data_IF_214667377794
#
_entry.id   IF_214667377794
#
_cell.length_a   1.000
_cell.length_b   1.000
_cell.length_c   1.000
_cell.angle_alpha   90.00
_cell.angle_beta   90.00
_cell.angle_gamma   90.00
#
_symmetry.space_group_name_H-M   'P 1'
#
loop_
_entity.id
_entity.type
_entity.pdbx_description
1 polymer ?
#
# COMPACT_ATOMS: atom_id res chain seq x y z
N UNK A 1 58.42 21.86 6.17
CA UNK A 1 57.12 21.07 7.35
C UNK A 1 57.11 22.98 8.15
N UNK A 2 56.05 23.31 7.89
CA UNK A 2 55.58 24.74 8.12
C UNK A 2 55.21 24.65 10.25
N UNK A 3 56.24 25.22 10.95
CA UNK A 3 56.05 25.16 12.34
C UNK A 3 55.07 25.96 12.66
N UNK A 4 53.88 25.89 12.68
CA UNK A 4 52.41 26.44 12.94
C UNK A 4 52.92 26.58 14.54
N UNK A 5 52.73 27.79 15.00
CA UNK A 5 52.50 28.32 16.74
C UNK A 5 51.34 27.41 16.81
N UNK A 6 51.30 27.28 18.27
CA UNK A 6 50.05 26.65 19.20
C UNK A 6 48.68 27.56 18.63
N UNK A 7 48.97 28.42 19.12
CA UNK A 7 47.75 29.64 18.63
C UNK A 7 47.39 29.77 17.31
N UNK A 8 48.38 29.48 16.49
CA UNK A 8 47.93 29.86 14.69
C UNK A 8 46.88 28.60 14.73
N UNK A 9 47.56 27.18 15.35
CA UNK A 9 46.76 26.08 15.12
C UNK A 9 45.04 26.06 15.70
N UNK A 10 45.43 26.65 16.82
CA UNK A 10 44.30 26.80 17.67
C UNK A 10 43.06 27.61 16.55
N UNK A 11 43.54 28.61 16.39
CA UNK A 11 43.01 29.93 15.21
C UNK A 11 41.69 28.69 14.11
N UNK A 12 43.24 28.03 13.18
CA UNK A 12 42.89 27.12 12.92
C UNK A 12 41.65 26.46 13.01
N UNK A 13 41.38 25.72 14.00
CA UNK A 13 40.77 24.86 14.20
C UNK A 13 39.16 25.27 14.64
N UNK A 14 39.19 26.76 15.59
CA UNK A 14 38.00 27.40 15.59
C UNK A 14 37.45 27.86 14.37
N UNK A 15 38.25 28.42 13.26
CA UNK A 15 37.58 28.88 11.61
C UNK A 15 36.96 27.65 11.10
N UNK A 16 37.67 26.49 10.87
CA UNK A 16 36.74 25.34 11.03
C UNK A 16 35.66 24.58 11.35
N UNK A 17 35.79 24.67 12.94
CA UNK A 17 34.31 24.35 13.07
C UNK A 17 33.50 25.65 13.23
N UNK A 18 33.71 26.94 12.87
CA UNK A 18 32.63 27.53 12.67
C UNK A 18 32.07 27.28 11.11
N UNK A 19 32.87 27.47 10.07
CA UNK A 19 32.86 26.83 8.83
C UNK A 19 31.79 26.05 8.93
N UNK A 20 32.21 24.47 8.94
CA UNK A 20 31.42 23.35 9.18
C UNK A 20 30.08 23.41 9.76
N UNK A 21 29.95 24.78 11.19
CA UNK A 21 28.63 24.96 11.88
C UNK A 21 27.89 25.72 10.57
N UNK A 22 28.32 26.27 10.26
CA UNK A 22 27.35 27.07 8.88
C UNK A 22 26.67 26.08 7.93
N UNK A 23 27.69 25.10 7.74
CA UNK A 23 27.55 24.76 6.51
C UNK A 23 26.40 23.38 6.45
N UNK A 24 26.55 22.50 7.83
CA UNK A 24 25.99 21.61 8.41
C UNK A 24 23.99 22.56 9.00
N UNK A 25 24.63 23.61 8.83
CA UNK A 25 22.81 24.45 9.37
C UNK A 25 22.54 24.87 7.99
N UNK A 26 23.23 24.92 7.14
CA UNK A 26 22.42 25.40 5.63
C UNK A 26 22.05 24.21 4.94
N UNK A 27 22.36 22.85 4.98
CA UNK A 27 22.60 21.35 4.41
C UNK A 27 21.03 21.16 5.17
N UNK A 28 21.31 21.23 6.63
CA UNK A 28 19.21 21.08 7.38
C UNK A 28 18.09 21.60 6.71
N UNK A 29 18.89 23.16 6.60
CA UNK A 29 17.92 23.78 6.35
C UNK A 29 16.80 23.63 4.94
N UNK A 30 18.08 23.40 3.72
CA UNK A 30 17.92 22.90 2.68
C UNK A 30 16.62 21.54 2.58
N UNK A 31 17.43 20.70 3.72
CA UNK A 31 16.18 19.29 4.03
C UNK A 31 14.73 19.65 3.96
N UNK A 32 15.42 20.15 5.45
CA UNK A 32 13.87 20.80 6.12
C UNK A 32 12.69 21.62 4.45
N UNK A 33 13.43 22.31 3.99
CA UNK A 33 12.65 23.07 3.04
C UNK A 33 12.12 22.31 2.32
N UNK A 34 12.99 21.42 1.52
CA UNK A 34 12.58 20.51 0.18
C UNK A 34 11.76 19.27 0.47
N UNK A 35 12.13 18.95 1.72
CA UNK A 35 11.12 17.59 2.11
C UNK A 35 9.45 18.64 2.05
N UNK A 36 9.24 19.42 3.03
CA UNK A 36 8.22 20.35 3.11
C UNK A 36 6.82 19.88 3.98
N UNK A 37 7.61 19.20 4.87
CA UNK A 37 6.78 18.39 5.46
C UNK A 37 6.40 19.35 6.72
N UNK A 38 7.03 19.84 7.09
CA UNK A 38 6.97 20.81 8.34
C UNK A 38 5.94 22.06 8.30
N UNK A 39 4.87 22.67 8.51
CA UNK A 39 3.77 23.51 8.31
C UNK A 39 4.48 24.90 9.01
N UNK A 40 4.57 25.73 7.50
CA UNK A 40 4.92 27.20 7.34
C UNK A 40 5.11 27.95 9.03
N UNK A 41 4.04 28.26 9.54
CA UNK A 41 3.99 28.35 11.23
C UNK A 41 4.74 27.89 12.23
N UNK A 42 4.99 27.10 12.06
CA UNK A 42 6.41 26.51 12.65
C UNK A 42 7.55 26.86 12.23
N UNK A 43 8.35 27.03 10.80
CA UNK A 43 9.23 26.95 10.26
C UNK A 43 9.62 28.30 10.65
N UNK A 44 8.29 29.51 10.70
CA UNK A 44 8.57 30.95 10.76
C UNK A 44 9.00 31.12 12.55
N UNK A 45 9.31 30.19 12.70
CA UNK A 45 10.01 30.55 14.35
C UNK A 45 10.87 29.76 14.92
N UNK A 46 10.71 28.41 14.14
CA UNK A 46 11.82 28.06 13.97
C UNK A 46 12.89 28.23 13.75
N UNK A 47 13.46 28.48 12.09
CA UNK A 47 14.83 29.14 11.65
C UNK A 47 15.19 30.00 12.11
N UNK A 48 14.45 31.57 12.23
CA UNK A 48 14.61 32.72 13.46
C UNK A 48 15.37 32.24 14.34
N UNK A 49 14.65 31.97 15.19
CA UNK A 49 15.49 31.16 16.02
C UNK A 49 16.89 30.26 16.09
N UNK A 50 16.93 29.20 15.41
CA UNK A 50 18.08 28.43 15.27
C UNK A 50 19.82 29.18 14.46
N UNK A 51 18.68 29.89 13.31
CA UNK A 51 19.60 30.77 12.86
C UNK A 51 20.49 32.05 13.71
N UNK A 52 19.81 32.57 14.77
CA UNK A 52 20.13 33.19 15.64
C UNK A 52 21.51 32.25 16.33
N UNK A 53 21.14 31.79 17.03
CA UNK A 53 22.24 31.01 17.73
C UNK A 53 23.50 30.31 16.94
N UNK A 54 23.10 29.62 15.77
CA UNK A 54 24.20 29.34 14.36
C UNK A 54 24.89 30.56 14.91
N UNK A 55 24.51 31.53 13.99
CA UNK A 55 24.86 33.17 13.55
C UNK A 55 26.06 33.21 15.03
N UNK A 56 25.48 33.18 16.55
CA UNK A 56 26.41 33.93 17.35
C UNK A 56 27.31 32.90 17.36
N UNK A 57 26.58 32.02 17.73
CA UNK A 57 28.51 30.49 17.86
C UNK A 57 29.35 30.94 16.81
N UNK A 58 28.70 31.07 15.04
CA UNK A 58 29.76 31.04 14.39
C UNK A 58 30.62 32.44 14.45
N UNK A 59 29.97 33.22 15.38
CA UNK A 59 30.59 34.79 15.25
C UNK A 59 31.75 34.49 16.86
N UNK A 60 31.91 34.06 16.95
CA UNK A 60 32.20 32.94 18.70
C UNK A 60 33.84 32.57 17.56
N UNK A 61 33.40 31.61 17.09
CA UNK A 61 34.57 30.88 16.54
C UNK A 61 35.37 31.87 15.30
N UNK A 62 34.54 32.54 14.37
CA UNK A 62 35.23 33.29 13.13
C UNK A 62 36.17 34.67 14.04
N UNK A 63 35.40 35.47 15.03
CA UNK A 63 36.14 36.99 14.68
C UNK A 63 36.46 37.25 16.52
N UNK A 64 36.26 35.96 17.27
CA UNK A 64 36.16 36.37 18.81
C UNK A 64 36.93 35.67 19.52
N UNK A 65 37.83 36.38 19.79
CA UNK A 65 38.62 35.58 20.83
C UNK A 65 38.28 35.67 22.50
N UNK A 66 37.47 34.45 22.66
CA UNK A 66 37.14 34.34 24.15
C UNK A 66 38.10 33.49 25.24
N UNK A 67 37.69 33.64 26.70
CA UNK A 67 38.62 32.87 27.35
C UNK A 67 38.39 31.76 27.14
N UNK A 68 39.35 30.60 27.07
CA UNK A 68 39.24 29.54 27.40
C UNK A 68 37.96 28.35 27.56
N UNK A 69 37.46 28.65 28.88
CA UNK A 69 36.49 28.24 29.40
C UNK A 69 35.20 28.53 28.41
N UNK A 70 34.78 29.79 28.01
CA UNK A 70 33.76 29.83 26.83
C UNK A 70 34.34 29.67 25.73
N UNK A 71 35.44 29.49 25.09
CA UNK A 71 35.63 28.73 24.12
C UNK A 71 35.21 27.15 23.56
N UNK A 72 35.70 26.81 24.95
CA UNK A 72 35.37 24.88 25.24
C UNK A 72 33.83 24.91 25.26
N UNK A 73 33.15 26.12 25.95
CA UNK A 73 31.55 25.83 26.04
C UNK A 73 30.95 25.76 24.88
N UNK A 74 31.38 27.04 23.77
CA UNK A 74 31.18 27.45 22.79
C UNK A 74 31.19 26.02 21.49
N UNK A 75 32.22 25.70 21.69
CA UNK A 75 32.87 24.23 20.68
C UNK A 75 31.87 23.32 21.20
N UNK A 76 31.58 23.00 22.49
CA UNK A 76 30.69 21.89 22.45
C UNK A 76 29.16 21.99 21.86
N UNK A 77 29.40 23.16 21.87
CA UNK A 77 27.44 23.39 21.82
C UNK A 77 27.62 23.50 20.07
N UNK A 78 28.90 24.14 19.56
CA UNK A 78 29.29 23.97 17.85
C UNK A 78 28.81 22.61 17.56
N UNK A 79 29.39 21.55 18.26
CA UNK A 79 29.54 20.03 18.24
C UNK A 79 28.10 19.68 17.86
N UNK A 80 27.30 19.57 18.95
CA UNK A 80 26.35 19.05 19.34
C UNK A 80 25.40 20.04 17.95
N UNK A 81 25.17 20.98 17.67
CA UNK A 81 24.36 21.35 16.73
C UNK A 81 24.84 21.30 15.37
N UNK A 82 26.05 20.99 15.23
CA UNK A 82 26.52 19.96 14.11
C UNK A 82 25.59 18.74 14.02
N UNK A 83 26.08 18.38 14.73
CA UNK A 83 25.55 16.94 14.98
C UNK A 83 24.04 16.89 14.85
N UNK A 84 23.24 17.03 15.73
CA UNK A 84 21.64 17.56 15.11
C UNK A 84 21.67 18.20 14.05
N UNK A 85 22.16 18.98 13.23
CA UNK A 85 22.02 19.81 11.68
C UNK A 85 22.38 18.59 10.49
N UNK A 86 23.44 17.47 10.76
CA UNK A 86 23.81 16.54 10.24
C UNK A 86 22.71 15.35 10.33
N UNK A 87 21.93 15.40 11.06
CA UNK A 87 21.24 14.05 11.64
C UNK A 87 19.89 14.80 10.81
N UNK A 88 19.47 15.98 11.05
CA UNK A 88 18.54 16.19 10.26
C UNK A 88 18.21 16.31 8.96
N UNK A 89 19.71 16.69 8.13
CA UNK A 89 19.78 16.08 6.22
C UNK A 89 19.83 15.03 6.26
N UNK A 90 20.32 14.08 7.15
CA UNK A 90 20.86 12.59 6.16
C UNK A 90 19.08 11.83 6.68
N UNK A 91 18.08 12.30 8.04
CA UNK A 91 16.79 11.99 8.37
C UNK A 91 15.86 12.41 7.06
N UNK A 92 16.02 13.82 6.47
CA UNK A 92 15.24 14.37 5.71
C UNK A 92 15.51 13.49 4.08
N UNK A 93 16.65 13.10 4.17
CA UNK A 93 16.88 12.83 2.73
C UNK A 93 16.60 11.24 2.62
N UNK A 94 16.49 10.48 4.26
CA UNK A 94 16.02 9.33 4.07
C UNK A 94 14.39 9.30 3.71
N UNK A 95 13.62 10.13 4.27
CA UNK A 95 12.07 10.74 4.24
C UNK A 95 11.97 11.14 2.67
N UNK A 96 12.51 11.59 2.13
CA UNK A 96 12.36 11.92 0.58
C UNK A 96 12.86 10.36 -0.28
N UNK A 97 13.64 9.94 0.00
CA UNK A 97 13.95 8.60 -0.92
C UNK A 97 13.11 7.63 -0.53
N UNK A 98 12.15 7.77 0.67
CA UNK A 98 11.08 6.83 0.86
C UNK A 98 9.74 7.25 0.70
N UNK A 99 9.62 8.26 0.61
CA UNK A 99 8.20 8.72 -0.35
C UNK A 99 8.66 9.18 -2.09
N UNK A 100 9.33 9.10 -2.63
CA UNK A 100 9.96 8.57 -3.75
C UNK A 100 9.49 7.31 -4.27
N UNK A 101 9.98 6.90 -3.21
CA UNK A 101 10.05 5.21 -3.47
C UNK A 101 8.36 4.34 -3.53
N UNK A 102 7.70 4.95 -2.79
CA UNK A 102 5.99 4.48 -2.65
C UNK A 102 5.33 4.76 -3.96
N UNK A 103 5.66 5.87 -4.62
CA UNK A 103 5.04 5.99 -5.84
C UNK A 103 5.96 4.36 -7.05
N UNK A 104 4.76 4.36 -7.68
CA UNK A 104 5.56 3.02 -8.28
C UNK A 104 6.16 3.39 -9.44
N UNK A 105 7.65 4.17 -9.21
CA UNK A 105 8.12 4.82 -10.23
C UNK A 105 8.90 3.57 -11.17
N UNK A 106 8.71 2.45 -10.96
CA UNK A 106 8.94 1.52 -11.90
C UNK A 106 8.20 0.67 -12.82
N UNK A 107 8.74 -0.34 -13.48
CA UNK A 107 8.10 -1.04 -14.81
C UNK A 107 6.98 -2.08 -13.99
N UNK A 108 5.66 -1.80 -14.33
CA UNK A 108 4.72 -2.99 -13.65
C UNK A 108 5.28 -4.21 -14.85
N UNK A 109 4.97 -5.69 -14.12
CA UNK A 109 5.45 -6.56 -14.38
C UNK A 109 4.10 -7.47 -13.95
N UNK A 110 3.07 -8.29 -15.10
CA UNK A 110 2.23 -9.37 -15.01
C UNK A 110 3.04 -10.64 -14.99
N UNK A 111 2.74 -11.34 -14.29
CA UNK A 111 3.50 -12.99 -13.89
C UNK A 111 2.69 -13.59 -14.58
N UNK A 112 3.05 -14.99 -15.65
CA UNK A 112 2.39 -15.86 -16.44
C UNK A 112 3.26 -17.09 -16.15
N UNK A 113 2.31 -18.37 -16.12
CA UNK A 113 2.60 -19.49 -15.92
C UNK A 113 2.22 -20.54 -17.41
N UNK A 114 2.72 -20.92 -17.58
CA UNK A 114 2.88 -21.90 -18.37
C UNK A 114 2.27 -23.49 -18.11
N UNK A 115 1.45 -23.71 -17.77
CA UNK A 115 0.68 -24.93 -17.64
C UNK A 115 0.46 -26.09 -18.24
N UNK A 116 0.32 -27.35 -17.92
CA UNK A 116 0.16 -28.63 -18.79
C UNK A 116 -0.67 -29.35 -17.94
N UNK A 117 -1.35 -30.47 -18.50
CA UNK A 117 -1.27 -31.56 -17.64
C UNK A 117 -0.66 -32.52 -17.18
N UNK A 118 -0.68 -32.70 -16.10
CA UNK A 118 0.16 -34.06 -15.34
C UNK A 118 0.57 -35.52 -16.03
N UNK A 119 -1.03 -35.71 -17.09
CA UNK A 119 -0.80 -37.25 -17.03
C UNK A 119 -0.46 -37.18 -18.80
N UNK A 120 -0.07 -35.92 -19.57
CA UNK A 120 0.44 -35.62 -20.66
C UNK A 120 1.69 -35.78 -20.55
N UNK A 121 2.81 -35.62 -19.89
CA UNK A 121 4.13 -35.68 -19.78
C UNK A 121 4.16 -34.45 -20.46
N UNK A 122 4.03 -33.55 -20.84
CA UNK A 122 4.59 -32.34 -21.88
C UNK A 122 5.54 -32.19 -21.05
N UNK A 123 6.40 -31.39 -21.82
CA UNK A 123 8.21 -30.75 -21.70
C UNK A 123 8.07 -29.36 -22.69
N UNK A 124 8.63 -28.04 -22.04
CA UNK A 124 8.93 -26.99 -22.98
C UNK A 124 9.60 -27.51 -24.49
N UNK A 125 10.13 -28.57 -24.85
CA UNK A 125 10.47 -29.13 -25.89
C UNK A 125 9.82 -29.70 -26.74
N UNK A 126 8.38 -30.34 -26.22
CA UNK A 126 7.98 -31.65 -26.73
C UNK A 126 6.27 -30.72 -27.08
N UNK A 127 6.10 -29.77 -26.35
CA UNK A 127 5.36 -28.03 -26.86
C UNK A 127 4.53 -28.09 -27.95
N UNK A 128 3.36 -28.29 -28.58
CA UNK A 128 2.55 -28.49 -29.92
C UNK A 128 1.90 -26.90 -30.12
N UNK A 129 1.42 -26.85 -29.24
CA UNK A 129 -0.18 -26.03 -29.12
C UNK A 129 0.00 -25.36 -27.74
N UNK A 130 -0.27 -23.78 -27.52
CA UNK A 130 -0.63 -23.46 -26.39
C UNK A 130 -1.35 -22.24 -26.48
N UNK A 131 -2.86 -22.30 -25.88
CA UNK A 131 -3.52 -22.01 -26.07
C UNK A 131 -3.39 -20.76 -24.84
N UNK A 132 -4.30 -19.74 -25.11
CA UNK A 132 -3.87 -18.14 -25.05
C UNK A 132 -5.24 -17.40 -23.90
N UNK A 133 -5.25 -16.70 -23.70
CA UNK A 133 -6.87 -15.50 -23.17
C UNK A 133 -6.78 -14.44 -24.14
N UNK A 134 -7.72 -14.13 -24.98
CA UNK A 134 -7.78 -13.46 -26.49
C UNK A 134 -8.13 -12.36 -25.61
N UNK A 135 -8.79 -12.03 -24.41
CA UNK A 135 -9.34 -11.02 -24.25
C UNK A 135 -8.25 -10.12 -22.92
N UNK A 136 -6.65 -10.57 -22.83
CA UNK A 136 -5.57 -10.45 -21.73
C UNK A 136 -4.94 -9.46 -22.92
N UNK A 137 -5.03 -8.11 -22.58
CA UNK A 137 -4.11 -7.17 -23.29
C UNK A 137 -2.57 -7.55 -23.79
N UNK A 138 -2.03 -8.30 -22.83
CA UNK A 138 -0.54 -8.22 -23.33
C UNK A 138 -0.25 -9.80 -24.42
N UNK A 139 -1.28 -10.31 -25.03
CA UNK A 139 -1.12 -11.13 -25.22
C UNK A 139 0.02 -11.62 -26.67
N UNK A 140 0.62 -10.39 -27.10
CA UNK A 140 1.22 -11.02 -28.03
C UNK A 140 2.65 -10.57 -27.20
N UNK A 141 3.40 -9.71 -26.06
CA UNK A 141 4.23 -9.85 -25.11
C UNK A 141 4.44 -11.15 -24.36
N UNK A 142 3.14 -11.78 -24.57
CA UNK A 142 3.16 -13.16 -23.82
C UNK A 142 3.69 -14.15 -24.52
N UNK A 143 3.65 -13.96 -25.94
CA UNK A 143 4.03 -15.21 -27.24
C UNK A 143 4.83 -14.89 -27.02
N UNK A 144 5.67 -13.41 -26.77
CA UNK A 144 7.04 -13.41 -27.11
C UNK A 144 8.25 -13.99 -26.18
N UNK A 145 7.60 -14.02 -24.55
CA UNK A 145 8.16 -14.50 -24.05
C UNK A 145 8.06 -16.06 -23.72
N UNK A 146 6.95 -17.09 -24.45
CA UNK A 146 6.74 -18.19 -24.95
C UNK A 146 7.53 -18.85 -25.58
N UNK A 147 7.56 -17.51 -26.59
CA UNK A 147 8.27 -18.21 -28.02
C UNK A 147 10.03 -18.33 -27.69
N UNK A 148 10.36 -17.50 -26.33
CA UNK A 148 11.93 -18.23 -26.06
C UNK A 148 12.00 -19.28 -25.20
N UNK A 149 11.07 -19.59 -24.73
CA UNK A 149 11.10 -20.70 -23.76
C UNK A 149 10.76 -22.10 -24.84
N UNK A 150 9.64 -22.04 -25.72
CA UNK A 150 9.16 -23.08 -26.35
C UNK A 150 8.81 -22.65 -27.66
N UNK A 151 9.30 -23.12 -28.91
CA UNK A 151 8.47 -22.57 -30.46
C UNK A 151 7.22 -23.58 -30.41
N UNK A 152 6.14 -23.11 -30.38
CA UNK A 152 4.56 -23.34 -30.60
C UNK A 152 3.92 -22.95 -31.67
N UNK A 153 2.49 -23.50 -31.84
CA UNK A 153 1.65 -22.85 -32.34
C UNK A 153 0.55 -22.59 -31.22
N UNK A 154 -0.45 -20.99 -32.00
CA UNK A 154 -1.33 -20.57 -30.58
C UNK A 154 -2.16 -20.77 -30.60
N UNK A 155 -3.04 -21.07 -30.45
CA UNK A 155 -4.93 -20.90 -30.30
C UNK A 155 -5.37 -20.20 -29.16
N UNK A 156 -6.04 -19.23 -29.46
CA UNK A 156 -6.93 -18.07 -28.73
C UNK A 156 -8.09 -18.69 -27.98
N UNK A 157 -8.31 -18.33 -26.71
CA UNK A 157 -9.36 -18.45 -26.27
C UNK A 157 -10.03 -17.36 -25.51
N UNK A 158 -11.53 -17.13 -25.58
CA UNK A 158 -11.92 -15.75 -24.89
C UNK A 158 -11.73 -15.78 -23.13
N UNK A 159 -11.91 -16.82 -22.51
CA UNK A 159 -11.40 -16.73 -21.25
C UNK A 159 -10.58 -17.85 -20.59
N UNK A 160 -10.67 -17.55 -19.41
CA UNK A 160 -9.65 -18.79 -18.81
C UNK A 160 -10.53 -20.28 -18.34
N UNK A 161 -11.78 -19.96 -18.13
CA UNK A 161 -12.40 -21.39 -18.57
C UNK A 161 -12.96 -22.19 -19.89
N UNK A 162 -12.76 -21.51 -21.11
CA UNK A 162 -12.59 -21.93 -22.15
C UNK A 162 -11.30 -22.44 -22.40
N UNK A 163 -9.77 -21.94 -22.14
CA UNK A 163 -9.14 -22.42 -22.46
C UNK A 163 -8.70 -23.58 -21.57
N UNK A 164 -9.22 -23.85 -20.02
CA UNK A 164 -8.95 -25.06 -19.24
C UNK A 164 -9.82 -26.24 -19.76
N UNK A 165 -10.96 -25.73 -20.09
CA UNK A 165 -11.90 -26.97 -21.21
C UNK A 165 -10.53 -27.53 -22.27
N UNK A 166 -10.34 -26.77 -23.41
CA UNK A 166 -9.44 -27.11 -23.75
C UNK A 166 -7.84 -28.02 -24.01
N UNK A 167 -7.49 -27.63 -22.68
CA UNK A 167 -6.41 -28.55 -22.00
C UNK A 167 -6.97 -29.51 -21.44
N UNK A 168 -8.01 -29.42 -21.02
CA UNK A 168 -8.35 -31.35 -20.35
C UNK A 168 -9.02 -32.06 -21.59
N UNK A 169 -9.24 -31.45 -22.91
CA UNK A 169 -9.90 -32.01 -24.15
C UNK A 169 -8.61 -32.36 -24.32
N UNK A 170 -7.38 -31.70 -24.64
CA UNK A 170 -6.54 -32.02 -25.39
C UNK A 170 -6.15 -31.90 -26.63
N UNK A 171 -6.93 -30.69 -26.62
CA UNK A 171 -7.01 -29.43 -28.02
C UNK A 171 -6.06 -28.62 -27.83
N UNK A 172 -5.24 -28.53 -27.10
CA UNK A 172 -4.08 -27.88 -26.71
C UNK A 172 -3.61 -28.62 -26.22
N UNK A 173 -1.37 -28.40 -26.40
CA UNK A 173 -0.71 -29.14 -25.37
C UNK A 173 -0.25 -28.42 -23.67
N UNK A 174 -0.51 -27.20 -23.82
CA UNK A 174 -0.47 -26.05 -22.65
C UNK A 174 -0.98 -24.65 -22.22
N UNK A 175 -1.06 -24.22 -21.76
CA UNK A 175 -1.81 -22.94 -21.48
C UNK A 175 -0.86 -21.99 -20.96
N UNK A 176 -1.01 -20.53 -21.87
CA UNK A 176 0.00 -19.50 -21.23
C UNK A 176 -1.26 -18.40 -20.74
N UNK A 177 -1.38 -18.50 -19.03
CA UNK A 177 -2.11 -18.01 -18.57
C UNK A 177 -1.77 -17.30 -17.38
N UNK A 178 -2.14 -16.23 -16.72
CA UNK A 178 -1.56 -15.07 -15.58
C UNK A 178 -1.44 -15.90 -14.49
N UNK A 179 -0.82 -16.04 -14.06
CA UNK A 179 -0.15 -16.74 -12.54
C UNK A 179 -1.43 -16.60 -11.38
N UNK A 180 -1.78 -15.38 -11.39
CA UNK A 180 -3.63 -15.07 -10.53
C UNK A 180 -4.60 -16.29 -11.07
N UNK A 181 -4.91 -16.52 -12.47
CA UNK A 181 -5.59 -17.32 -12.78
C UNK A 181 -5.46 -18.91 -12.51
N UNK A 182 -3.97 -19.53 -12.34
CA UNK A 182 -3.54 -20.54 -11.22
C UNK A 182 -4.11 -20.35 -9.98
N UNK A 183 -3.65 -19.71 -9.18
CA UNK A 183 -4.53 -19.50 -8.25
C UNK A 183 -5.75 -19.62 -7.91
N UNK A 184 -6.70 -19.07 -8.95
CA UNK A 184 -7.89 -19.17 -8.81
C UNK A 184 -8.28 -20.33 -9.09
N UNK A 185 -7.51 -21.36 -10.00
CA UNK A 185 -7.84 -22.32 -10.45
C UNK A 185 -7.63 -23.46 -9.27
N UNK A 186 -6.92 -23.14 -8.28
CA UNK A 186 -6.44 -24.13 -7.13
C UNK A 186 -7.53 -23.75 -6.00
N UNK A 187 -8.36 -22.64 -5.66
CA UNK A 187 -9.33 -22.08 -5.17
C UNK A 187 -11.18 -22.87 -5.82
N UNK A 188 -11.10 -22.56 -7.18
CA UNK A 188 -12.37 -22.55 -7.21
C UNK A 188 -12.88 -24.17 -8.17
N UNK A 189 -11.67 -24.78 -8.44
CA UNK A 189 -11.68 -25.97 -8.95
C UNK A 189 -10.06 -26.94 -8.84
N UNK A 190 -10.21 -27.40 -7.78
CA UNK A 190 -9.14 -27.30 -7.14
C UNK A 190 -8.57 -29.31 -7.64
N UNK A 191 -9.82 -30.05 -7.88
CA UNK A 191 -9.63 -31.51 -8.89
C UNK A 191 -9.03 -31.17 -10.17
N UNK A 192 -9.35 -29.48 -11.03
CA UNK A 192 -8.89 -29.12 -12.33
C UNK A 192 -7.30 -29.05 -12.23
N UNK A 193 -6.72 -28.26 -10.54
CA UNK A 193 -5.67 -27.79 -10.41
C UNK A 193 -4.44 -28.61 -9.90
N UNK A 194 -5.19 -29.49 -9.33
CA UNK A 194 -4.15 -31.12 -8.60
C UNK A 194 -4.05 -31.57 -9.62
N UNK A 195 -4.73 -31.59 -11.30
CA UNK A 195 -4.32 -32.28 -12.44
C UNK A 195 -3.18 -31.52 -13.64
N UNK A 196 -2.94 -30.66 -12.78
CA UNK A 196 -1.97 -29.63 -13.91
C UNK A 196 -0.71 -29.35 -12.96
N UNK A 197 0.26 -29.12 -13.53
CA UNK A 197 1.66 -28.67 -13.64
C UNK A 197 2.28 -27.47 -14.13
N UNK A 198 2.72 -26.55 -13.97
CA UNK A 198 3.81 -25.28 -14.03
C UNK A 198 4.93 -26.04 -14.64
N UNK A 199 4.94 -25.85 -15.48
CA UNK A 199 5.99 -25.94 -16.33
C UNK A 199 7.27 -24.94 -16.63
N UNK A 200 6.71 -23.51 -16.20
CA UNK A 200 7.25 -22.37 -16.31
C UNK A 200 6.41 -21.42 -15.86
N UNK A 201 7.56 -20.33 -15.02
CA UNK A 201 7.05 -18.88 -15.03
C UNK A 201 7.79 -17.94 -15.90
N UNK A 202 7.41 -17.10 -16.25
CA UNK A 202 7.82 -15.71 -16.70
C UNK A 202 7.31 -14.47 -16.26
N UNK A 203 8.11 -12.91 -16.75
CA UNK A 203 7.07 -12.21 -15.99
C UNK A 203 7.12 -10.87 -17.37
N UNK A 204 6.04 -10.47 -17.64
CA UNK A 204 5.32 -9.58 -19.05
C UNK A 204 5.72 -8.10 -18.67
N UNK A 205 6.59 -7.32 -18.92
CA UNK A 205 6.24 -5.97 -18.71
C UNK A 205 5.31 -5.53 -19.16
N UNK A 206 4.33 -4.65 -18.15
CA UNK A 206 3.16 -4.24 -18.13
C UNK A 206 3.23 -2.94 -18.61
N UNK A 207 2.16 -1.81 -18.96
CA UNK A 207 1.82 -0.67 -19.65
C UNK A 207 1.19 0.38 -17.89
N UNK A 208 1.92 0.93 -17.59
CA UNK A 208 1.55 1.30 -16.18
C UNK A 208 0.09 2.02 -16.24
N UNK A 209 -1.17 1.93 -16.18
CA UNK A 209 -2.43 2.63 -16.36
C UNK A 209 -2.42 3.82 -15.26
N UNK A 210 -2.01 4.11 -14.38
CA UNK A 210 -1.78 5.21 -13.47
C UNK A 210 -1.03 6.11 -13.09
N UNK A 211 -1.16 7.03 -13.75
CA UNK A 211 -0.24 8.20 -12.96
C UNK A 211 -0.64 9.09 -12.04
N UNK A 212 -0.03 9.57 -11.10
CA UNK A 212 0.12 9.94 -10.11
C UNK A 212 -0.93 10.66 -9.46
N UNK A 213 -1.97 10.75 -9.15
CA UNK A 213 -2.78 11.64 -9.10
C UNK A 213 -2.71 12.94 -7.78
N UNK A 214 -3.08 14.06 -8.11
CA UNK A 214 -2.65 15.37 -7.54
C UNK A 214 -4.05 15.53 -7.16
N UNK A 215 -5.00 15.13 -6.47
CA UNK A 215 -5.93 15.66 -5.39
C UNK A 215 -5.59 17.07 -4.66
N UNK A 216 -6.78 17.76 -4.50
CA UNK A 216 -7.01 18.43 -3.21
C UNK A 216 -7.11 17.95 -2.07
N UNK A 217 -6.20 18.25 -1.29
CA UNK A 217 -6.45 17.40 0.20
C UNK A 217 -6.83 17.81 0.96
N UNK A 218 -7.55 19.55 0.93
CA UNK A 218 -8.22 20.19 1.73
C UNK A 218 -9.91 19.80 1.59
N UNK A 219 -9.99 19.36 0.53
CA UNK A 219 -11.36 18.82 0.53
C UNK A 219 -11.60 17.34 0.46
N UNK A 220 -13.07 16.64 0.70
CA UNK A 220 -12.98 15.43 0.76
C UNK A 220 -12.91 14.83 -0.55
N UNK A 221 -11.93 13.35 -0.26
CA UNK A 221 -11.72 12.59 -0.92
C UNK A 221 -11.80 11.38 -0.46
N UNK A 222 -11.84 10.20 -1.80
CA UNK A 222 -12.14 8.87 -1.65
C UNK A 222 -10.71 8.30 -1.42
N UNK A 223 -10.28 7.09 -0.99
CA UNK A 223 -9.23 6.00 -1.06
C UNK A 223 -9.88 4.81 -1.09
N UNK A 224 -9.44 4.02 -2.13
CA UNK A 224 -9.44 2.52 -2.21
C UNK A 224 -8.68 1.92 -1.20
N UNK A 225 -8.90 1.11 -0.41
CA UNK A 225 -8.24 0.27 0.25
C UNK A 225 -8.61 -0.98 -0.17
N UNK A 226 -7.62 -2.18 -1.10
CA UNK A 226 -7.37 -2.84 -1.44
C UNK A 226 -6.23 -4.10 -0.87
N UNK A 227 -6.74 -4.98 -0.27
CA UNK A 227 -6.01 -5.88 0.86
C UNK A 227 -5.72 -7.19 -0.20
N UNK A 228 -4.63 -7.77 -0.85
CA UNK A 228 -4.28 -9.28 -1.69
C UNK A 228 -3.85 -10.54 -0.77
N UNK A 229 -4.62 -11.27 -0.80
CA UNK A 229 -4.62 -12.47 0.01
C UNK A 229 -2.47 -13.16 -0.37
N UNK A 230 -1.70 -12.33 -0.07
CA UNK A 230 -0.59 -12.97 -0.39
C UNK A 230 0.57 -12.95 0.56
N UNK A 231 1.65 -13.14 0.82
CA UNK A 231 2.68 -12.78 1.49
C UNK A 231 4.06 -12.36 0.19
N UNK A 232 3.71 -12.28 -0.75
CA UNK A 232 4.71 -12.21 -2.05
C UNK A 232 5.42 -10.57 -2.24
N UNK A 233 5.55 -10.16 -2.90
CA UNK A 233 5.60 -8.84 -3.51
C UNK A 233 4.64 -8.13 -3.55
N UNK A 234 4.01 -7.09 -3.32
CA UNK A 234 3.11 -6.08 -3.16
C UNK A 234 2.61 -5.37 -4.74
N UNK A 235 3.81 -5.85 -5.42
CA UNK A 235 3.16 -5.52 -6.85
C UNK A 235 2.74 -6.89 -7.63
N UNK A 236 2.58 -8.13 -6.87
CA UNK A 236 1.59 -9.19 -7.58
C UNK A 236 0.53 -9.04 -7.69
N UNK A 237 -0.23 -8.84 -9.09
CA UNK A 237 -1.48 -8.97 -9.22
C UNK A 237 -2.22 -10.17 -8.64
N UNK A 238 -2.96 -9.68 -8.19
CA UNK A 238 -3.84 -10.66 -7.19
C UNK A 238 -5.19 -10.74 -7.04
N UNK A 239 -5.72 -11.21 -6.18
CA UNK A 239 -7.60 -11.50 -5.85
C UNK A 239 -7.16 -10.33 -4.47
N UNK A 240 -8.09 -9.28 -4.40
CA UNK A 240 -8.66 -8.34 -3.59
C UNK A 240 -9.70 -8.57 -2.62
N UNK A 241 -8.85 -9.48 -1.60
CA UNK A 241 -10.07 -9.96 -0.31
C UNK A 241 -10.25 -8.76 0.41
N UNK A 242 -9.75 -7.62 0.85
CA UNK A 242 -10.41 -6.67 1.39
C UNK A 242 -10.75 -5.48 0.31
N UNK A 243 -12.19 -5.04 0.25
CA UNK A 243 -12.57 -3.91 -0.86
C UNK A 243 -13.28 -2.52 0.51
N UNK A 244 -12.30 -1.97 0.49
CA UNK A 244 -12.99 -0.72 1.67
C UNK A 244 -12.19 0.54 1.35
N UNK A 245 -13.77 1.48 1.03
CA UNK A 245 -13.73 3.11 0.58
C UNK A 245 -13.92 3.22 1.62
N UNK A 246 -12.40 4.25 1.89
CA UNK A 246 -12.47 5.42 3.13
C UNK A 246 -12.66 6.65 2.52
N UNK A 247 -13.99 7.45 3.03
CA UNK A 247 -14.20 8.19 2.07
C UNK A 247 -13.58 9.57 3.51
N UNK A 248 -12.54 10.29 3.29
CA UNK A 248 -12.23 11.28 3.77
C UNK A 248 -12.49 12.59 4.15
N UNK A 249 -13.16 13.28 4.94
CA UNK A 249 -13.52 14.90 5.19
C UNK A 249 -12.61 15.54 6.04
N UNK A 250 -11.37 16.02 5.54
CA UNK A 250 -10.64 16.56 6.33
C UNK A 250 -11.22 18.23 6.91
N UNK A 251 -12.12 18.39 6.46
CA UNK A 251 -13.04 19.98 7.05
C UNK A 251 -13.59 19.46 8.24
N UNK A 252 -14.50 18.36 8.06
CA UNK A 252 -15.01 17.85 9.62
C UNK A 252 -14.07 17.15 10.46
N UNK A 253 -13.12 16.59 9.92
CA UNK A 253 -12.14 15.36 10.68
C UNK A 253 -13.06 14.14 10.71
N UNK A 254 -13.77 14.08 9.46
CA UNK A 254 -14.57 12.46 9.52
C UNK A 254 -13.78 11.75 8.91
N UNK A 255 -14.12 10.22 8.99
CA UNK A 255 -13.78 9.25 7.96
C UNK A 255 -15.19 8.48 7.99
N UNK A 256 -15.22 7.83 7.59
CA UNK A 256 -16.25 6.65 6.84
C UNK A 256 -15.50 5.75 5.89
N UNK A 257 -15.25 4.08 6.31
CA UNK A 257 -15.01 3.35 6.61
C UNK A 257 -16.35 2.35 5.53
N UNK A 258 -16.33 2.25 4.02
CA UNK A 258 -17.08 1.55 3.20
C UNK A 258 -17.00 0.15 2.86
N UNK A 259 -17.32 -0.79 3.65
CA UNK A 259 -16.64 -2.33 3.46
C UNK A 259 -17.18 -3.02 2.11
N UNK A 260 -16.83 -3.45 0.87
CA UNK A 260 -17.97 -4.26 0.41
C UNK A 260 -17.18 -5.76 0.61
N UNK A 261 -18.12 -6.57 0.79
CA UNK A 261 -17.69 -8.07 0.76
C UNK A 261 -16.97 -8.41 -0.07
N UNK A 262 -16.11 -9.49 0.00
CA UNK A 262 -15.25 -9.67 -1.34
C UNK A 262 -16.02 -10.70 -2.90
N UNK A 263 -16.96 -10.95 -1.77
CA UNK A 263 -18.06 -12.21 -2.93
C UNK A 263 -18.99 -11.77 -3.63
N UNK A 264 -19.26 -9.99 -3.65
CA UNK A 264 -20.25 -9.49 -3.79
C UNK A 264 -20.04 -9.52 -5.51
N UNK A 265 -21.33 -10.25 -5.77
CA UNK A 265 -21.48 -10.44 -7.01
C UNK A 265 -21.93 -8.83 -8.09
N UNK A 266 -20.98 -8.27 -8.74
CA UNK A 266 -21.27 -7.04 -9.68
C UNK A 266 -20.43 -7.33 -11.00
N UNK A 267 -21.21 -6.16 -11.38
CA UNK A 267 -21.12 -5.87 -13.34
C UNK A 267 -19.10 -5.74 -12.90
N UNK A 268 -18.13 -6.16 -13.59
CA UNK A 268 -16.93 -5.48 -13.51
C UNK A 268 -16.67 -4.63 -14.13
N UNK A 269 -16.16 -3.62 -14.16
CA UNK A 269 -15.87 -2.24 -14.75
C UNK A 269 -15.55 -2.74 -16.53
N UNK A 270 -16.47 -2.08 -17.34
CA UNK A 270 -16.14 -2.18 -18.97
C UNK A 270 -16.36 -3.56 -19.38
N UNK A 271 -17.42 -4.60 -18.33
CA UNK A 271 -17.97 -5.95 -19.24
C UNK A 271 -19.07 -5.89 -18.85
N UNK A 272 -19.69 -6.69 -19.85
CA UNK A 272 -21.10 -6.62 -20.05
C UNK A 272 -21.50 -8.26 -20.28
N UNK A 273 -22.82 -8.34 -19.54
CA UNK A 273 -23.59 -10.02 -19.45
C UNK A 273 -23.32 -10.44 -18.16
N UNK A 274 -22.48 -11.36 -17.97
CA UNK A 274 -21.93 -12.52 -16.70
C UNK A 274 -21.27 -11.57 -15.80
N UNK A 275 -21.82 -11.52 -14.39
CA UNK A 275 -21.27 -10.45 -13.38
C UNK A 275 -20.25 -11.51 -12.81
N UNK A 276 -19.21 -10.91 -11.86
CA UNK A 276 -18.09 -11.36 -11.39
C UNK A 276 -18.44 -11.40 -9.69
N UNK A 277 -17.47 -11.86 -9.01
CA UNK A 277 -17.11 -11.57 -7.49
C UNK A 277 -16.62 -10.34 -7.32
N UNK A 278 -16.90 -9.57 -6.82
CA UNK A 278 -15.77 -7.89 -6.53
C UNK A 278 -14.50 -8.86 -6.09
N UNK A 279 -13.90 -9.81 -5.47
CA UNK A 279 -12.32 -10.20 -5.47
C UNK A 279 -11.88 -10.11 -6.86
N UNK A 280 -12.59 -10.88 -7.81
CA UNK A 280 -11.70 -11.71 -9.35
C UNK A 280 -11.51 -10.09 -9.89
N UNK A 281 -11.85 -8.76 -9.67
CA UNK A 281 -11.24 -7.46 -9.90
C UNK A 281 -10.14 -7.55 -10.04
N UNK A 282 -9.52 -7.46 -8.67
CA UNK A 282 -8.18 -7.39 -8.32
C UNK A 282 -7.41 -8.50 -9.18
N UNK A 283 -7.74 -9.57 -10.17
CA UNK A 283 -6.89 -10.48 -10.84
C UNK A 283 -6.75 -9.59 -12.22
N UNK A 284 -7.55 -8.75 -12.92
CA UNK A 284 -7.35 -7.64 -13.75
C UNK A 284 -6.61 -6.25 -13.11
N UNK A 285 -6.10 -6.11 -12.19
CA UNK A 285 -5.40 -5.10 -11.53
C UNK A 285 -6.43 -4.14 -10.69
N UNK A 286 -5.80 -3.33 -10.44
CA UNK A 286 -6.16 -2.53 -8.56
C UNK A 286 -7.23 -1.77 -9.57
N UNK A 287 -6.83 -1.21 -10.92
CA UNK A 287 -7.90 0.11 -11.69
C UNK A 287 -9.36 -1.04 -11.97
N UNK A 288 -9.31 -1.75 -12.41
CA UNK A 288 -10.58 -2.73 -12.04
C UNK A 288 -11.18 -2.99 -11.37
N UNK A 289 -10.62 -3.27 -9.92
CA UNK A 289 -11.06 -3.20 -8.93
C UNK A 289 -11.88 -1.58 -8.00
N UNK A 290 -11.05 -0.79 -8.15
CA UNK A 290 -11.22 1.07 -7.96
C UNK A 290 -12.92 1.27 -8.95
N UNK A 291 -12.44 1.04 -10.29
CA UNK A 291 -13.71 1.26 -11.10
C UNK A 291 -15.14 0.42 -10.89
N UNK A 292 -14.48 -0.92 -10.54
CA UNK A 292 -16.40 -1.50 -10.44
C UNK A 292 -17.17 -1.10 -9.63
N UNK A 293 -15.89 -0.60 -8.24
CA UNK A 293 -16.68 0.17 -7.17
C UNK A 293 -17.32 1.74 -7.18
N UNK A 294 -16.33 2.49 -7.95
CA UNK A 294 -16.78 3.72 -8.65
C UNK A 294 -18.19 3.15 -8.96
N UNK A 295 -18.36 2.78 -10.17
CA UNK A 295 -20.02 1.93 -10.70
C UNK A 295 -20.90 1.55 -9.99
N UNK A 296 -20.32 0.81 -8.56
CA UNK A 296 -21.41 0.04 -7.91
C UNK A 296 -21.96 1.36 -6.96
N UNK A 297 -21.04 2.71 -6.60
CA UNK A 297 -21.64 3.51 -5.51
C UNK A 297 -21.67 4.47 -6.37
N UNK A 298 -21.57 4.95 -7.75
CA UNK A 298 -21.64 5.70 -8.51
C UNK A 298 -20.69 7.42 -7.48
N UNK A 299 -19.30 7.39 -7.60
CA UNK A 299 -18.77 7.76 -6.49
C UNK A 299 -17.01 7.70 -7.80
N UNK A 300 -16.59 8.80 -7.84
CA UNK A 300 -15.08 8.78 -8.10
C UNK A 300 -14.17 8.61 -6.99
N UNK A 301 -13.22 7.32 -7.23
CA UNK A 301 -12.40 7.24 -6.37
C UNK A 301 -10.46 8.36 -6.40
N UNK A 302 -10.02 8.85 -5.46
CA UNK A 302 -9.17 9.76 -6.25
C UNK A 302 -7.58 8.88 -5.69
N UNK A 303 -7.53 7.87 -5.03
CA UNK A 303 -6.71 7.29 -4.58
C UNK A 303 -7.00 5.85 -4.06
N UNK A 304 -5.54 5.09 -4.23
CA UNK A 304 -5.72 3.68 -4.18
C UNK A 304 -4.35 3.62 -2.99
N UNK A 305 -4.79 2.62 -1.96
CA UNK A 305 -3.58 1.88 -1.03
C UNK A 305 -3.75 0.32 -1.60
N UNK A 306 -2.70 -0.22 -2.03
CA UNK A 306 -2.44 -1.66 -1.94
C UNK A 306 -1.88 -1.98 -0.96
N UNK A 307 -2.59 -3.55 0.03
CA UNK A 307 -1.58 -4.04 1.02
C UNK A 307 -1.90 -5.75 1.10
N UNK A 308 -0.79 -6.30 1.40
CA UNK A 308 -0.84 -7.28 2.18
C UNK A 308 -0.33 -8.15 3.25
N UNK A 309 -0.50 -9.47 3.38
CA UNK A 309 -0.45 -9.86 4.86
C UNK A 309 0.75 -9.02 5.29
N UNK A 310 2.16 -9.44 5.06
CA UNK A 310 3.62 -8.86 4.87
C UNK A 310 3.20 -7.08 5.91
N UNK A 311 2.67 -6.70 4.67
CA UNK A 311 2.16 -5.24 4.73
C UNK A 311 1.69 -4.98 5.93
N UNK A 312 0.48 -5.37 6.38
CA UNK A 312 -0.21 -4.76 7.31
C UNK A 312 0.93 -5.19 8.72
N UNK A 313 1.40 -6.72 8.84
CA UNK A 313 2.16 -6.84 10.29
C UNK A 313 3.30 -5.76 10.32
N UNK A 314 3.44 -5.34 8.79
CA UNK A 314 4.69 -4.10 9.06
C UNK A 314 4.35 -2.71 9.68
N UNK A 315 2.86 -2.39 8.99
CA UNK A 315 2.97 -1.27 9.63
C UNK A 315 2.82 -1.26 10.97
N UNK A 316 1.29 -2.19 11.72
CA UNK A 316 1.35 -2.67 12.98
C UNK A 316 2.78 -2.67 13.69
N UNK A 317 3.74 -3.41 13.25
CA UNK A 317 4.85 -3.38 14.45
C UNK A 317 5.38 -2.04 14.09
N UNK A 318 5.50 -1.33 13.25
CA UNK A 318 5.83 -0.22 12.61
C UNK A 318 5.90 1.45 13.58
N UNK A 319 4.01 1.36 13.62
CA UNK A 319 3.29 2.01 15.08
C UNK A 319 3.36 1.19 16.63
N UNK A 320 4.36 0.59 16.99
CA UNK A 320 4.83 -0.18 18.48
C UNK A 320 3.47 -1.01 18.34
N UNK A 321 2.60 -1.43 17.74
CA UNK A 321 1.39 -2.58 17.74
C UNK A 321 0.38 -0.92 17.80
N UNK A 322 -1.25 -1.47 17.54
CA UNK A 322 -2.21 -0.97 17.70
C UNK A 322 -3.34 -1.57 18.32
N UNK A 323 -4.04 -0.56 19.21
CA UNK A 323 -5.20 -1.30 20.22
C UNK A 323 -6.61 -1.29 19.29
N UNK A 324 -7.34 -2.40 19.48
CA UNK A 324 -8.18 -2.73 17.95
C UNK A 324 -9.57 -3.39 19.37
N UNK A 325 -10.45 -3.24 18.93
CA UNK A 325 -11.69 -3.23 19.40
C UNK A 325 -12.26 -4.43 18.95
N UNK A 326 -12.60 -5.73 19.88
CA UNK A 326 -13.13 -7.17 19.45
C UNK A 326 -14.38 -7.10 19.95
N UNK A 327 -15.49 -7.45 18.76
CA UNK A 327 -16.73 -7.42 19.52
C UNK A 327 -16.87 -8.65 20.30
N UNK A 328 -16.13 -9.65 20.29
CA UNK A 328 -16.00 -11.33 20.78
C UNK A 328 -15.01 -11.56 21.36
N UNK A 329 -14.95 -12.76 21.90
CA UNK A 329 -14.32 -13.49 23.05
C UNK A 329 -14.03 -14.73 21.78
N UNK A 330 -12.72 -14.79 21.05
CA UNK A 330 -12.66 -15.95 20.52
C UNK A 330 -10.75 -16.45 20.31
N UNK A 331 -10.15 -17.42 19.74
CA UNK A 331 -9.05 -17.85 19.41
C UNK A 331 -9.00 -17.80 17.65
N UNK A 332 -7.82 -16.89 17.10
CA UNK A 332 -7.70 -17.36 16.06
C UNK A 332 -6.32 -17.42 15.95
N UNK A 333 -5.39 -18.17 14.92
CA UNK A 333 -3.63 -18.33 14.45
C UNK A 333 -3.34 -18.35 16.04
N UNK A 334 -3.38 -18.95 16.77
CA UNK A 334 -2.90 -19.70 18.14
C UNK A 334 -2.79 -18.23 19.00
N UNK A 335 -3.75 -17.04 19.01
CA UNK A 335 -3.62 -15.85 20.09
C UNK A 335 -5.17 -16.10 20.55
N UNK A 336 -5.31 -15.88 21.45
CA UNK A 336 -6.41 -15.49 22.38
C UNK A 336 -6.96 -14.03 22.36
N UNK A 337 -7.94 -13.63 21.99
CA UNK A 337 -8.92 -11.96 21.60
C UNK A 337 -10.10 -12.13 22.74
N UNK A 338 -10.49 -11.35 23.34
CA UNK A 338 -11.11 -11.16 24.25
C UNK A 338 -12.15 -9.96 23.58
N UNK A 339 -13.37 -9.87 24.89
CA UNK A 339 -14.13 -8.86 23.83
C UNK A 339 -13.88 -7.03 24.26
N UNK A 340 -13.65 -6.03 23.96
CA UNK A 340 -13.08 -5.04 24.27
C UNK A 340 -11.90 -4.97 23.60
N UNK A 341 -11.57 -3.26 24.20
CA UNK A 341 -9.82 -3.04 23.59
C UNK A 341 -8.54 -3.55 24.20
N UNK A 342 -7.86 -4.04 23.31
CA UNK A 342 -6.53 -5.25 23.58
C UNK A 342 -5.63 -4.65 22.61
N UNK A 343 -4.56 -4.24 22.57
CA UNK A 343 -3.40 -4.59 22.01
C UNK A 343 -3.09 -5.35 21.28
N UNK A 344 -2.65 -4.79 20.33
CA UNK A 344 -1.72 -6.23 18.81
C UNK A 344 -1.01 -5.74 18.40
N UNK A 345 -0.36 -6.90 18.27
CA UNK A 345 1.09 -6.80 17.35
C UNK A 345 1.00 -6.91 15.95
N UNK A 346 1.54 -7.00 15.04
CA UNK A 346 1.29 -7.19 13.15
C UNK A 346 0.79 -8.84 13.48
N UNK A 347 1.43 -9.42 13.86
CA UNK A 347 1.03 -10.84 13.90
C UNK A 347 -0.58 -11.44 14.57
N UNK A 348 -0.47 -10.73 15.64
CA UNK A 348 -2.04 -11.02 16.46
C UNK A 348 -3.09 -9.64 15.42
N UNK A 349 -2.86 -8.91 14.94
CA UNK A 349 -3.64 -8.00 14.23
C UNK A 349 -4.09 -8.85 12.63
N UNK A 350 -3.20 -9.31 11.98
CA UNK A 350 -3.53 -10.29 10.83
C UNK A 350 -4.26 -11.39 11.09
N UNK A 351 -3.61 -12.39 12.09
CA UNK A 351 -4.97 -13.12 12.76
C UNK A 351 -6.08 -12.94 12.86
N UNK A 352 -6.15 -11.99 14.00
CA UNK A 352 -7.55 -11.10 13.71
C UNK A 352 -8.37 -10.76 12.77
N UNK A 353 -7.57 -10.56 11.73
CA UNK A 353 -8.87 -9.27 10.43
C UNK A 353 -8.66 -10.46 9.40
N UNK A 354 -8.23 -12.09 9.66
CA UNK A 354 -8.24 -13.06 8.78
C UNK A 354 -9.27 -13.93 9.50
N UNK A 355 -9.85 -14.21 10.32
CA UNK A 355 -10.69 -15.11 10.94
C UNK A 355 -12.12 -14.93 10.61
N UNK A 356 -12.90 -15.86 10.25
CA UNK A 356 -13.68 -15.84 10.19
C UNK A 356 -14.91 -17.30 10.51
N UNK A 357 -14.11 -18.10 10.59
CA UNK A 357 -14.51 -19.77 10.98
C UNK A 357 -15.25 -19.75 13.16
N UNK A 358 -14.25 -18.64 13.46
CA UNK A 358 -14.96 -18.89 14.71
C UNK A 358 -16.30 -17.91 14.98
N UNK A 359 -17.01 -17.35 13.77
CA UNK A 359 -17.96 -16.62 13.94
C UNK A 359 -19.30 -16.95 13.10
N UNK A 360 -20.47 -16.77 13.58
CA UNK A 360 -21.72 -17.64 13.11
C UNK A 360 -21.81 -16.37 11.43
N UNK A 361 -21.58 -15.51 11.35
CA UNK A 361 -21.36 -14.22 10.40
C UNK A 361 -20.40 -14.82 9.43
N UNK A 362 -19.36 -15.38 9.96
CA UNK A 362 -18.32 -15.75 8.73
C UNK A 362 -17.60 -14.49 8.30
N UNK A 363 -17.57 -14.25 7.02
CA UNK A 363 -17.14 -13.97 6.05
C UNK A 363 -17.34 -12.11 6.57
N UNK A 364 -18.24 -11.44 7.35
CA UNK A 364 -19.00 -10.59 6.96
C UNK A 364 -18.46 -9.84 8.46
N UNK A 365 -18.09 -11.12 9.78
CA UNK A 365 -17.76 -10.65 10.99
C UNK A 365 -15.64 -10.29 10.66
N UNK A 366 -15.46 -11.22 9.19
CA UNK A 366 -14.48 -10.87 9.35
C UNK A 366 -13.99 -9.42 8.42
N UNK A 367 -15.20 -9.02 8.08
CA UNK A 367 -15.27 -7.80 7.09
C UNK A 367 -15.30 -6.55 7.93
N UNK A 368 -15.88 -6.70 9.42
CA UNK A 368 -15.72 -5.88 10.48
C UNK A 368 -14.60 -5.69 11.18
N UNK A 369 -14.19 -6.67 11.16
CA UNK A 369 -12.58 -7.21 11.82
C UNK A 369 -11.44 -6.64 11.02
N UNK A 370 -11.37 -6.32 10.02
CA UNK A 370 -11.01 -5.83 9.31
C UNK A 370 -10.65 -4.27 9.22
N UNK A 371 -12.25 -3.82 9.50
CA UNK A 371 -12.12 -2.25 9.37
C UNK A 371 -12.02 -2.07 11.10
N UNK A 372 -12.13 -2.61 12.12
CA UNK A 372 -11.65 -2.10 13.55
C UNK A 372 -9.91 -1.84 12.81
N UNK A 373 -9.02 -3.16 12.77
CA UNK A 373 -7.73 -3.34 12.42
C UNK A 373 -7.39 -1.78 12.02
N UNK A 374 -8.12 -1.41 10.51
CA UNK A 374 -8.22 0.17 10.05
C UNK A 374 -8.36 1.10 10.99
N UNK A 375 -9.36 1.17 11.49
CA UNK A 375 -9.66 2.28 12.49
C UNK A 375 -8.24 2.40 13.34
N UNK A 376 -7.94 1.41 13.76
CA UNK A 376 -6.72 1.45 15.37
C UNK A 376 -5.57 1.89 14.09
N UNK A 377 -4.94 1.37 13.34
CA UNK A 377 -4.24 2.38 12.39
C UNK A 377 -4.22 3.95 12.43
N UNK A 378 -5.73 4.11 11.91
CA UNK A 378 -5.71 5.58 11.40
C UNK A 378 -5.47 6.62 12.75
N UNK A 379 -6.28 5.78 13.71
CA UNK A 379 -6.41 6.55 15.04
C UNK A 379 -4.86 6.72 15.75
N UNK A 380 -3.61 5.42 15.87
CA UNK A 380 -2.25 5.60 15.49
C UNK A 380 -1.87 6.52 14.96
N UNK A 381 -2.24 6.70 13.95
CA UNK A 381 -1.23 7.24 13.00
C UNK A 381 -1.33 8.96 13.19
N UNK A 382 -3.07 9.10 13.85
CA UNK A 382 -2.96 10.74 14.20
C UNK A 382 -2.62 10.89 15.39
N UNK A 383 -1.82 10.20 15.89
CA UNK A 383 -1.44 10.52 17.41
C UNK A 383 0.07 11.08 17.32
N UNK A 384 0.20 12.25 18.56
CA UNK A 384 0.95 13.28 18.51
C UNK A 384 2.27 12.13 18.42
N UNK A 385 2.77 11.20 19.21
CA UNK A 385 3.58 10.27 19.63
C UNK A 385 3.85 9.79 17.98
N UNK A 386 3.21 9.17 17.59
CA UNK A 386 3.55 9.11 15.62
C UNK A 386 4.14 10.01 14.66
N UNK A 387 3.50 11.29 14.90
CA UNK A 387 3.67 12.59 14.51
C UNK A 387 5.10 12.74 14.96
N UNK A 388 5.76 12.43 16.08
CA UNK A 388 7.25 12.25 16.17
C UNK A 388 8.29 11.24 16.03
N UNK A 389 7.49 10.18 16.23
CA UNK A 389 8.56 9.00 15.55
C UNK A 389 8.60 9.16 13.87
N UNK A 390 7.49 9.89 13.18
CA UNK A 390 7.10 9.34 11.69
C UNK A 390 8.52 8.94 11.08
N UNK A 391 9.40 9.23 10.51
CA UNK A 391 10.47 8.91 10.02
C UNK A 391 10.77 7.56 10.28
N UNK A 392 11.35 6.67 11.85
CA UNK A 392 11.23 5.48 12.10
C UNK A 392 9.98 4.39 11.40
N UNK A 393 8.68 5.29 11.57
CA UNK A 393 7.70 4.37 11.28
C UNK A 393 7.71 4.32 9.49
N UNK A 394 8.15 5.48 8.56
CA UNK A 394 8.00 5.13 7.02
C UNK A 394 9.44 4.42 6.74
N UNK A 395 10.73 4.37 7.57
CA UNK A 395 11.58 3.55 7.13
C UNK A 395 11.10 2.14 7.33
N UNK A 396 10.45 1.39 8.36
CA UNK A 396 10.11 0.41 8.61
C UNK A 396 8.74 -0.01 7.49
N UNK A 397 8.31 1.09 7.22
CA UNK A 397 7.25 0.49 5.83
C UNK A 397 7.81 0.82 4.63
N UNK A 398 8.51 0.84 4.45
CA UNK A 398 8.92 0.97 2.71
C UNK A 398 8.98 -0.17 1.95
N UNK A 399 8.69 -0.14 0.92
CA UNK A 399 7.81 -1.27 0.04
C UNK A 399 6.37 -2.09 0.78
N UNK A 400 5.86 -1.79 1.80
CA UNK A 400 5.00 -2.38 1.96
C UNK A 400 3.65 -2.14 1.57
N UNK A 401 3.55 -1.28 1.01
CA UNK A 401 2.36 -0.99 0.04
C UNK A 401 1.93 -0.19 -1.23
N UNK A 402 1.42 -0.05 -1.81
CA UNK A 402 1.56 0.27 -3.33
C UNK A 402 0.49 1.78 -3.11
N UNK A 403 0.33 2.79 -4.04
CA UNK A 403 -0.33 3.85 -3.97
C UNK A 403 0.06 4.81 -5.06
N UNK A 404 -1.36 5.21 -5.96
CA UNK A 404 -1.28 6.66 -6.71
C UNK A 404 -0.63 7.18 -5.82
N UNK A 405 -1.53 7.93 -4.27
CA UNK A 405 -1.15 9.25 -4.15
C UNK A 405 0.21 9.60 -4.00
N UNK A 406 0.43 10.88 -4.69
CA UNK A 406 1.82 11.61 -5.19
C UNK A 406 2.25 11.97 -3.39
N UNK A 407 3.99 12.14 -3.50
CA UNK A 407 4.04 12.05 -2.28
C UNK A 407 4.02 13.78 -2.15
N UNK A 408 3.67 15.50 -2.80
CA UNK A 408 2.91 15.96 -2.40
C UNK A 408 1.60 15.65 -1.47
N UNK A 409 0.78 14.95 -1.86
CA UNK A 409 0.08 14.71 -1.60
C UNK A 409 0.35 14.47 -0.25
N UNK A 410 0.52 12.88 -0.15
CA UNK A 410 1.09 12.42 1.41
C UNK A 410 1.55 13.90 2.32
N UNK A 411 2.27 14.21 1.80
CA UNK A 411 3.11 15.46 2.51
C UNK A 411 2.21 16.37 2.74
N UNK A 412 1.36 17.15 2.02
CA UNK A 412 0.07 17.70 2.49
C UNK A 412 -0.61 17.26 3.57
N UNK A 413 -1.21 15.87 3.53
CA UNK A 413 -1.78 15.13 4.56
C UNK A 413 -1.80 14.99 5.62
N UNK A 414 -0.03 14.92 5.88
CA UNK A 414 0.50 15.12 6.90
C UNK A 414 0.88 16.07 7.54
N UNK A 415 0.75 17.37 7.05
CA UNK A 415 0.96 19.17 7.19
C UNK A 415 -0.22 19.56 7.79
N UNK A 416 -1.53 18.77 7.40
CA UNK A 416 -2.75 19.02 7.50
C UNK A 416 -3.12 18.36 9.19
N UNK A 417 -2.39 17.16 9.62
CA UNK A 417 -2.49 16.58 10.46
C UNK A 417 -1.99 17.44 11.74
N UNK A 418 -0.60 17.59 11.27
CA UNK A 418 0.40 18.54 12.00
C UNK A 418 -0.61 19.82 12.62
N UNK A 419 -1.01 20.54 11.61
CA UNK A 419 -1.65 21.62 11.25
C UNK A 419 -2.59 21.69 12.68
N UNK A 420 -3.59 20.60 12.33
CA UNK A 420 -4.76 21.06 13.44
C UNK A 420 -4.62 19.84 14.28
N UNK A 421 -3.79 19.21 14.61
CA UNK A 421 -3.57 18.00 15.90
C UNK A 421 -4.81 17.50 16.16
N UNK A 422 -5.93 17.30 15.70
CA UNK A 422 -7.18 17.00 15.85
C UNK A 422 -7.48 15.75 15.81
N UNK A 423 -7.94 14.90 16.48
CA UNK A 423 -8.47 13.78 16.78
C UNK A 423 -9.18 13.50 15.05
N UNK A 424 -9.30 12.38 14.48
CA UNK A 424 -10.47 11.99 13.21
C UNK A 424 -11.34 10.88 14.63
N UNK A 425 -12.75 11.50 13.80
CA UNK A 425 -14.03 10.71 13.61
C UNK A 425 -14.17 9.39 12.83
N UNK A 426 -13.80 8.72 13.03
CA UNK A 426 -14.36 7.44 12.10
C UNK A 426 -15.60 6.51 12.81
N UNK A 427 -15.99 6.24 11.53
CA UNK A 427 -17.59 5.95 11.43
C UNK A 427 -16.88 4.61 10.41
N UNK A 428 -17.79 2.95 10.02
CA UNK A 428 -17.90 2.32 9.85
C UNK A 428 -19.04 1.52 9.73
N UNK A 429 -18.97 1.30 8.36
CA UNK A 429 -20.49 0.27 7.42
C UNK A 429 -19.86 -0.33 6.89
N UNK A 430 -21.18 -1.47 6.19
CA UNK A 430 -20.66 -2.74 5.53
C UNK A 430 -22.06 -2.73 4.80
N UNK A 431 -21.55 -3.33 3.76
CA UNK A 431 -22.71 -3.42 2.53
C UNK A 431 -22.78 -5.17 2.69
N UNK A 432 -24.40 -5.14 2.43
CA UNK A 432 -24.97 -6.87 2.69
C UNK A 432 -25.43 -7.43 1.75
N UNK A 433 -26.15 -8.48 1.67
CA UNK A 433 -26.27 -9.41 0.36
C UNK A 433 -26.89 -10.46 1.10
N UNK A 434 -27.57 -11.41 -0.26
CA UNK A 434 -28.01 -12.75 -0.04
C UNK A 434 -26.66 -14.10 -0.51
N UNK A 435 -26.89 -14.78 0.23
CA UNK A 435 -25.65 -15.65 -0.16
C UNK A 435 -26.26 -16.62 -1.57
N UNK A 436 -26.02 -16.52 -3.14
CA UNK A 436 -26.12 -17.29 -3.80
C UNK A 436 -24.81 -18.11 -4.84
N UNK A 437 -25.67 -19.01 -5.52
CA UNK A 437 -24.47 -19.59 -6.87
C UNK A 437 -24.59 -19.78 -7.66
N UNK A 438 -24.03 -18.82 -8.85
CA UNK A 438 -23.90 -18.63 -10.27
C UNK A 438 -22.48 -18.46 -10.59
N UNK A 439 -22.67 -18.63 -11.84
CA UNK A 439 -21.70 -18.59 -13.03
C UNK A 439 -21.19 -17.12 -12.45
N UNK A 440 -19.59 -17.08 -13.40
CA UNK A 440 -19.31 -15.60 -13.09
C UNK A 440 -18.36 -15.18 -14.22
N UNK A 441 -17.92 -14.24 -14.61
CA UNK A 441 -17.08 -13.82 -15.74
C UNK A 441 -16.02 -14.70 -15.59
N UNK A 442 -15.03 -14.39 -14.63
CA UNK A 442 -13.56 -15.29 -14.69
C UNK A 442 -14.20 -16.85 -14.79
N UNK A 443 -14.38 -16.96 -14.24
CA UNK A 443 -14.69 -18.57 -14.53
C UNK A 443 -15.80 -19.34 -14.74
N UNK A 444 -16.60 -18.57 -16.13
CA UNK A 444 -17.35 -18.94 -16.92
C UNK A 444 -18.83 -20.28 -15.99
N UNK A 445 -19.00 -21.24 -16.89
CA UNK A 445 -20.21 -21.65 -16.36
C UNK A 445 -19.99 -22.44 -15.14
N UNK A 446 -18.64 -22.86 -14.54
CA UNK A 446 -18.08 -23.14 -13.15
C UNK A 446 -19.44 -22.02 -12.06
N UNK A 447 -20.08 -22.79 -11.63
CA UNK A 447 -20.81 -22.36 -10.33
C UNK A 447 -20.40 -22.44 -9.25
N UNK A 448 -19.88 -20.75 -8.52
CA UNK A 448 -19.44 -20.49 -7.70
C UNK A 448 -20.22 -19.78 -6.69
N UNK A 449 -20.21 -19.98 -4.85
CA UNK A 449 -20.86 -19.27 -4.22
C UNK A 449 -20.46 -17.35 -4.86
N UNK A 450 -21.69 -16.97 -4.59
CA UNK A 450 -21.18 -15.22 -4.60
C UNK A 450 -22.24 -15.33 -3.65
N UNK A 451 -22.35 -13.35 -3.37
CA UNK A 451 -23.06 -12.65 -2.63
C UNK A 451 -23.89 -11.59 -3.46
N UNK A 452 -25.68 -11.72 -3.62
CA UNK A 452 -26.05 -11.20 -4.11
C UNK A 452 -26.47 -9.89 -3.29
N UNK A 453 -26.21 -8.69 -4.35
CA UNK A 453 -25.91 -7.43 -3.56
C UNK A 453 -27.31 -6.73 -2.77
N UNK A 454 -27.34 -6.47 -1.71
CA UNK A 454 -28.60 -5.74 -1.08
C UNK A 454 -28.77 -4.19 -1.51
N UNK A 455 -29.48 -4.06 -2.72
CA UNK A 455 -29.81 -2.88 -3.09
C UNK A 455 -30.12 -1.43 -1.94
N UNK A 456 -30.66 -1.98 -0.78
CA UNK A 456 -30.95 -1.03 0.06
C UNK A 456 -30.03 -0.67 0.93
N UNK A 457 -28.97 -1.89 0.96
CA UNK A 457 -28.29 -1.49 1.83
C UNK A 457 -26.93 -1.02 1.20
N UNK A 458 -26.80 -0.92 -0.22
CA UNK A 458 -25.78 -0.23 -1.77
C UNK A 458 -26.57 1.06 -1.48
N UNK A 459 -28.17 1.24 -1.65
CA UNK A 459 -28.35 2.83 -1.49
C UNK A 459 -27.96 3.67 -0.06
N UNK A 460 -28.32 3.06 1.30
CA UNK A 460 -27.62 2.94 2.20
C UNK A 460 -26.17 4.08 2.34
N UNK A 461 -25.57 3.33 1.67
CA UNK A 461 -23.89 3.35 1.53
C UNK A 461 -23.38 4.53 0.77
N UNK A 462 -24.61 4.46 -0.23
CA UNK A 462 -24.29 5.37 -1.13
C UNK A 462 -24.39 7.45 -0.71
N UNK A 463 -25.98 7.13 -0.11
CA UNK A 463 -26.16 8.31 0.80
C UNK A 463 -25.05 8.64 2.00
N UNK A 464 -24.56 7.89 2.26
CA UNK A 464 -23.48 8.34 3.39
C UNK A 464 -22.05 8.27 2.97
N UNK A 465 -21.73 7.98 1.93
CA UNK A 465 -20.81 8.34 1.27
C UNK A 465 -20.67 9.89 0.62
N UNK A 466 -22.02 10.26 0.38
CA UNK A 466 -22.41 11.41 -0.18
C UNK A 466 -22.18 12.71 1.24
N UNK A 467 -22.92 12.36 2.20
CA UNK A 467 -23.04 12.98 3.46
C UNK A 467 -21.58 13.03 3.98
N UNK A 468 -20.81 12.56 3.63
CA UNK A 468 -19.52 12.45 4.31
C UNK A 468 -18.55 13.76 3.59
N UNK A 469 -19.25 13.71 2.10
CA UNK A 469 -18.62 14.47 1.02
C UNK A 469 -18.86 16.06 1.55
N UNK A 470 -19.87 16.22 2.27
CA UNK A 470 -20.34 17.60 2.60
C UNK A 470 -19.70 18.32 3.49
#
# INVERSE_FOLDING_TARGET
VINLKKEQVFDWIQKIVGSVLILSYLLALYAIIRINLIPVKYLLFIIPITAIVVGVLAYTHLKKKLSIGKTIAATALSLLTIIVSVYVFLAGNATLSFLNGLQETGDSYEQYSIIAKKDDHVTLGTNKMTGLISTDTNTDAVKTEVDTLSKTTYKSYGELASTTIALGNKDITTAAVKTSYVDLLQDNNPTFYSSIETLATFKVKVKKTTDATQADTTKPFIMYISGIDTYGDIATVSRSDVNILVVVNPVTHKILLVNTPRDYYVQLHGTTGIKDKLTHAGIYGVDMSESTLEDLYGVKVDYYMRVNFASLMNIVDALGGVDVYSDYAFTAGGYSYMTGYQQMDGKKALAFSRERHAFEDGDRQRGKDQQRVIEAIIRKLSSPETLVNYQKILSSVSGAFQTNASTDTITALMQQQMNSLRAWQTESISVDGTGATAATYSMGDLPLYVMIPDEASVATAKLRIQQNQQ
#
